data_IF_406227296838
#
_entry.id   IF_406227296838
#
_cell.length_a   1.000
_cell.length_b   1.000
_cell.length_c   1.000
_cell.angle_alpha   90.00
_cell.angle_beta   90.00
_cell.angle_gamma   90.00
#
_symmetry.space_group_name_H-M   'P 1'
#
loop_
_entity.id
_entity.type
_entity.pdbx_description
1 polymer ?
#
# COMPACT_ATOMS: atom_id res chain seq x y z
N UNK A 1 -25.22 -8.02 -35.52
CA UNK A 1 -24.38 -7.72 -34.39
C UNK A 1 -23.30 -8.24 -33.16
N UNK A 2 -21.89 -7.64 -33.52
CA UNK A 2 -20.84 -7.89 -33.42
C UNK A 2 -20.74 -7.24 -31.81
N UNK A 3 -20.45 -7.75 -30.70
CA UNK A 3 -20.21 -7.52 -29.59
C UNK A 3 -18.60 -7.08 -29.52
N UNK A 4 -17.54 -6.13 -29.92
CA UNK A 4 -16.51 -6.03 -29.84
C UNK A 4 -15.86 -5.51 -28.60
N UNK A 5 -16.03 -6.52 -27.87
CA UNK A 5 -15.09 -6.44 -26.51
C UNK A 5 -14.08 -6.25 -26.82
N UNK A 6 -13.27 -4.95 -26.86
CA UNK A 6 -12.22 -5.02 -26.86
C UNK A 6 -11.48 -5.53 -26.07
N UNK A 7 -10.35 -6.24 -26.16
CA UNK A 7 -9.52 -7.16 -25.50
C UNK A 7 -8.49 -5.87 -24.88
N UNK A 8 -8.99 -5.39 -23.56
CA UNK A 8 -8.20 -4.49 -22.82
C UNK A 8 -7.40 -5.45 -22.54
N UNK A 9 -6.17 -4.73 -22.88
CA UNK A 9 -4.48 -5.64 -22.29
C UNK A 9 -4.94 -5.71 -20.46
N UNK A 10 -4.46 -6.70 -20.21
CA UNK A 10 -3.80 -6.77 -18.64
C UNK A 10 -3.28 -5.43 -18.26
N UNK A 11 -3.69 -4.13 -17.12
CA UNK A 11 -2.94 -3.39 -16.58
C UNK A 11 -1.33 -4.11 -15.83
N UNK A 12 -0.66 -3.44 -16.68
CA UNK A 12 0.80 -3.70 -16.22
C UNK A 12 0.59 -4.14 -14.91
N UNK A 13 1.17 -4.85 -13.68
CA UNK A 13 0.98 -4.87 -12.19
C UNK A 13 1.94 -2.96 -11.73
N UNK A 14 2.52 -2.73 -12.57
CA UNK A 14 3.59 -1.14 -12.32
C UNK A 14 2.78 -0.41 -12.05
N UNK A 15 1.89 -0.58 -12.85
CA UNK A 15 0.03 0.91 -12.82
C UNK A 15 0.03 0.68 -11.73
N UNK A 16 -0.47 -0.03 -10.61
CA UNK A 16 -1.22 -0.40 -9.19
C UNK A 16 -0.57 -0.10 -8.30
N UNK A 17 0.95 0.53 -8.53
CA UNK A 17 1.36 0.96 -7.05
C UNK A 17 1.03 2.26 -6.22
N UNK A 18 0.10 1.86 -5.30
CA UNK A 18 0.02 2.92 -4.24
C UNK A 18 1.30 3.29 -3.16
N UNK A 19 1.82 4.45 -3.22
CA UNK A 19 2.68 5.03 -2.54
C UNK A 19 2.35 6.02 -1.65
N UNK A 20 2.61 6.22 -0.06
CA UNK A 20 2.37 7.25 0.62
C UNK A 20 3.40 7.57 1.67
N UNK A 21 3.47 8.31 2.40
CA UNK A 21 4.98 8.76 3.57
C UNK A 21 3.96 9.00 5.31
N UNK A 22 4.41 8.75 6.03
CA UNK A 22 3.41 8.78 7.31
C UNK A 22 4.23 9.97 8.00
N UNK A 23 3.77 11.16 8.54
CA UNK A 23 4.24 11.81 9.42
C UNK A 23 4.02 11.91 10.57
N UNK A 24 4.61 12.24 11.66
CA UNK A 24 4.26 12.03 12.79
C UNK A 24 4.71 13.42 13.16
N UNK A 25 3.97 14.32 14.08
CA UNK A 25 4.09 15.28 15.08
C UNK A 25 4.35 14.93 16.61
N UNK A 26 4.06 13.54 16.82
CA UNK A 26 3.77 13.29 18.53
C UNK A 26 5.37 13.16 18.61
N UNK A 27 6.16 13.38 19.88
CA UNK A 27 7.47 13.01 20.00
C UNK A 27 7.58 11.87 20.44
N UNK A 28 6.80 11.17 20.99
CA UNK A 28 6.95 9.59 21.86
C UNK A 28 7.25 8.79 20.28
N UNK A 29 6.17 9.22 19.43
CA UNK A 29 6.24 8.08 18.44
C UNK A 29 7.88 8.67 17.37
N UNK A 30 8.15 9.80 17.09
CA UNK A 30 9.39 10.20 16.80
C UNK A 30 10.93 9.42 17.09
N UNK A 31 10.13 8.83 18.32
CA UNK A 31 11.49 8.06 19.36
C UNK A 31 11.75 6.78 19.41
N UNK A 32 9.93 6.12 18.88
CA UNK A 32 9.78 5.08 18.24
C UNK A 32 11.03 4.03 18.04
N UNK A 33 11.26 2.77 18.69
CA UNK A 33 12.57 1.96 17.17
C UNK A 33 11.78 1.68 16.03
N UNK A 34 12.44 1.05 15.58
CA UNK A 34 11.80 0.48 13.74
C UNK A 34 11.26 -0.77 14.40
N UNK A 35 11.09 -1.73 15.26
CA UNK A 35 10.13 -2.60 15.52
C UNK A 35 8.54 -2.18 15.69
N UNK A 36 8.61 -0.97 16.81
CA UNK A 36 7.39 -0.17 16.81
C UNK A 36 6.56 0.18 15.91
N UNK A 37 7.35 1.41 14.87
CA UNK A 37 7.00 1.73 13.27
C UNK A 37 6.73 0.07 12.65
N UNK A 38 7.12 -0.33 12.56
CA UNK A 38 7.14 -1.84 11.93
C UNK A 38 5.25 -2.50 12.29
N UNK A 39 4.95 -2.10 13.98
CA UNK A 39 3.86 -2.89 13.93
C UNK A 39 2.86 -2.06 13.54
N UNK A 40 2.68 -0.35 13.30
CA UNK A 40 1.96 0.46 12.57
C UNK A 40 1.43 0.13 11.01
N UNK A 41 3.23 0.05 10.13
CA UNK A 41 3.09 -0.17 9.16
C UNK A 41 2.46 -1.52 8.59
N UNK A 42 2.40 -2.58 9.14
CA UNK A 42 2.08 -4.02 9.23
C UNK A 42 0.48 -3.81 9.23
N UNK A 43 -0.02 -3.15 10.03
CA UNK A 43 -1.21 -2.75 10.16
C UNK A 43 -1.85 -1.99 8.50
N UNK A 44 -1.00 -1.01 7.90
CA UNK A 44 -1.57 -0.56 7.21
C UNK A 44 -1.74 -1.31 5.74
N UNK A 45 -0.47 -2.07 6.07
CA UNK A 45 0.08 -3.23 4.74
C UNK A 45 -1.20 -4.01 4.76
N UNK A 46 -1.83 -4.71 5.84
CA UNK A 46 -2.96 -5.39 5.92
C UNK A 46 -4.57 -4.74 5.33
N UNK A 47 -4.38 -3.30 6.29
CA UNK A 47 -6.08 -2.92 5.97
C UNK A 47 -6.06 -2.38 4.31
N UNK A 48 -5.24 -2.12 3.92
CA UNK A 48 -4.75 -1.75 1.83
C UNK A 48 -4.89 -3.26 1.40
N UNK A 49 -4.71 -4.57 1.79
CA UNK A 49 -5.03 -5.91 1.30
C UNK A 49 -6.07 -6.49 1.73
N UNK A 50 -6.87 -5.88 2.62
CA UNK A 50 -8.22 -6.22 3.17
C UNK A 50 -9.32 -5.13 2.51
N UNK A 51 -9.24 -4.10 1.96
CA UNK A 51 -9.90 -3.21 1.35
C UNK A 51 -10.92 -3.80 0.42
N UNK A 52 -11.94 -2.69 0.08
CA UNK A 52 -12.49 -2.78 -1.17
C UNK A 52 -11.87 -3.27 -2.17
N UNK A 53 -10.70 -2.43 -2.55
CA UNK A 53 -9.85 -3.10 -3.62
C UNK A 53 -8.87 -4.17 -3.32
N UNK A 54 -9.11 -5.24 -2.25
CA UNK A 54 -8.18 -5.93 -2.27
C UNK A 54 -7.80 -7.29 -4.24
N UNK A 55 -9.58 -7.44 -4.49
CA UNK A 55 -9.74 -7.73 -6.04
C UNK A 55 -8.65 -7.00 -7.02
N UNK A 56 -7.84 -5.85 -6.86
CA UNK A 56 -6.68 -5.27 -7.45
C UNK A 56 -5.61 -4.98 -6.80
N UNK A 57 -5.83 -5.23 -5.39
CA UNK A 57 -4.14 -4.82 -4.79
C UNK A 57 -3.52 -6.27 -4.91
N UNK A 58 -2.59 -6.64 -5.45
CA UNK A 58 -1.90 -7.78 -5.75
C UNK A 58 -1.09 -7.81 -4.40
N UNK A 59 -0.32 -6.77 -4.07
CA UNK A 59 0.98 -7.02 -2.79
C UNK A 59 0.84 -5.67 -2.30
N UNK A 60 1.36 -5.20 -1.16
CA UNK A 60 1.37 -4.08 -0.19
C UNK A 60 2.65 -4.36 0.55
N UNK A 61 3.63 -3.59 0.23
CA UNK A 61 4.82 -3.37 0.87
C UNK A 61 5.29 -1.92 2.02
N UNK A 62 5.94 -2.09 2.92
CA UNK A 62 6.45 -0.89 3.33
C UNK A 62 7.87 -0.74 3.65
N UNK A 63 8.50 0.53 3.96
CA UNK A 63 9.85 0.63 4.64
C UNK A 63 9.81 1.96 5.47
N UNK A 64 10.05 1.59 6.76
CA UNK A 64 10.91 2.85 7.61
C UNK A 64 11.75 3.51 6.82
N UNK A 65 12.31 4.51 6.20
CA UNK A 65 12.76 6.03 6.39
C UNK A 65 13.32 6.00 7.55
N UNK A 66 14.30 6.55 7.56
CA UNK A 66 15.02 7.01 8.82
C UNK A 66 16.12 8.20 8.52
N UNK A 67 15.97 9.27 9.12
CA UNK A 67 17.50 10.42 9.25
C UNK A 67 17.31 10.37 10.64
#
# INVERSE_FOLDING_TARGET
>A
MMCNTAMIPPIPGTHLTISGTLSTTNIIMANWSRTMWQSVVNRAVRMLASGPFRSVFFSAFATIGGS
#
